data_IF_628548933403
#
_entry.id   IF_628548933403
#
_cell.length_a   1.000
_cell.length_b   1.000
_cell.length_c   1.000
_cell.angle_alpha   90.00
_cell.angle_beta   90.00
_cell.angle_gamma   90.00
#
_symmetry.space_group_name_H-M   'P 1'
#
loop_
_entity.id
_entity.type
_entity.pdbx_description
1 polymer ?
#
# COMPACT_ATOMS: atom_id res chain seq x y z
N UNK A 1 24.90 -14.30 -15.14
CA UNK A 1 24.03 -13.39 -16.37
C UNK A 1 22.77 -14.33 -16.03
N UNK A 2 22.00 -13.09 -14.60
CA UNK A 2 21.03 -13.18 -14.27
C UNK A 2 19.75 -12.79 -15.52
N UNK A 3 19.42 -13.48 -16.10
CA UNK A 3 18.35 -12.50 -17.12
C UNK A 3 17.21 -12.70 -16.21
N UNK A 4 16.41 -10.90 -15.61
CA UNK A 4 15.45 -10.55 -15.15
C UNK A 4 14.00 -11.07 -16.11
N UNK A 5 13.99 -12.37 -16.41
CA UNK A 5 12.96 -12.65 -17.53
C UNK A 5 11.40 -12.86 -16.94
N UNK A 6 11.00 -11.67 -16.59
CA UNK A 6 9.98 -11.09 -16.00
C UNK A 6 9.03 -11.92 -17.53
N UNK A 7 7.76 -12.64 -17.52
CA UNK A 7 6.70 -13.65 -18.18
C UNK A 7 6.21 -12.30 -19.25
N UNK A 8 5.99 -12.93 -20.08
CA UNK A 8 5.42 -11.80 -21.34
C UNK A 8 4.34 -11.28 -21.06
N UNK A 9 3.65 -11.90 -20.19
CA UNK A 9 1.76 -11.41 -20.12
C UNK A 9 2.28 -10.33 -19.19
N UNK A 10 3.14 -10.20 -17.89
CA UNK A 10 3.59 -9.38 -17.29
C UNK A 10 4.09 -8.00 -17.40
N UNK A 11 5.25 -8.78 -18.67
CA UNK A 11 5.46 -7.14 -19.45
C UNK A 11 4.40 -6.17 -20.32
N UNK A 12 3.20 -7.01 -20.51
CA UNK A 12 2.39 -6.75 -21.92
C UNK A 12 1.68 -5.67 -20.30
N UNK A 13 1.20 -6.35 -19.08
CA UNK A 13 0.19 -5.74 -18.12
C UNK A 13 1.42 -4.11 -17.82
N UNK A 14 2.49 -4.34 -17.78
CA UNK A 14 3.24 -3.28 -17.23
C UNK A 14 3.75 -2.13 -18.54
N UNK A 15 3.29 -3.01 -19.87
CA UNK A 15 3.39 -1.65 -20.66
C UNK A 15 2.54 -0.69 -20.64
N UNK A 16 0.79 -1.52 -20.52
CA UNK A 16 -0.22 -1.12 -20.58
C UNK A 16 -0.31 -0.33 -19.34
N UNK A 17 0.32 -0.06 -18.67
CA UNK A 17 0.58 1.05 -17.32
C UNK A 17 -0.04 0.36 -16.35
N UNK A 18 -0.14 -0.96 -16.30
CA UNK A 18 -1.11 -1.92 -15.60
C UNK A 18 -0.32 -2.57 -14.10
N UNK A 19 0.31 -1.76 -13.65
CA UNK A 19 1.20 -2.17 -12.92
C UNK A 19 0.82 -2.69 -11.71
N UNK A 20 -0.08 -2.54 -10.97
CA UNK A 20 -1.15 -3.23 -9.78
C UNK A 20 -1.02 -4.14 -10.32
N UNK A 21 -1.78 -4.74 -11.12
CA UNK A 21 -2.32 -6.49 -12.01
C UNK A 21 -1.12 -6.85 -12.19
N UNK A 22 0.03 -6.03 -12.65
CA UNK A 22 1.24 -7.01 -13.13
C UNK A 22 1.91 -7.35 -12.09
N UNK A 23 2.26 -6.90 -10.79
CA UNK A 23 2.89 -6.75 -9.33
C UNK A 23 2.38 -8.03 -8.65
N UNK A 24 0.67 -7.95 -9.11
CA UNK A 24 -0.57 -9.01 -8.39
C UNK A 24 -0.30 -10.23 -8.90
N UNK A 25 -0.24 -10.18 -10.24
CA UNK A 25 -0.33 -11.35 -10.65
C UNK A 25 1.09 -12.16 -11.02
N UNK A 26 2.40 -11.23 -10.73
CA UNK A 26 3.93 -11.98 -10.55
C UNK A 26 3.80 -12.57 -9.25
N UNK A 27 3.51 -11.84 -8.60
CA UNK A 27 3.59 -12.82 -6.61
C UNK A 27 2.88 -13.62 -7.10
N UNK A 28 1.50 -13.62 -7.47
CA UNK A 28 0.79 -14.88 -7.06
C UNK A 28 1.28 -16.27 -7.84
N UNK A 29 1.81 -15.90 -9.39
CA UNK A 29 2.33 -17.50 -10.14
C UNK A 29 3.45 -17.88 -9.37
N UNK A 30 4.61 -16.64 -9.32
CA UNK A 30 5.79 -17.01 -8.58
C UNK A 30 5.98 -17.36 -7.14
N UNK A 31 4.49 -17.39 -6.64
CA UNK A 31 4.42 -17.19 -5.30
C UNK A 31 5.91 -16.72 -4.35
N UNK A 32 5.61 -15.29 -4.94
CA UNK A 32 6.88 -14.14 -4.11
C UNK A 32 6.14 -13.59 -3.49
N UNK A 33 6.88 -12.60 -2.70
CA UNK A 33 6.23 -11.48 -2.32
C UNK A 33 5.68 -10.48 -2.76
N UNK A 34 4.70 -9.58 -2.63
CA UNK A 34 4.41 -8.60 -3.52
C UNK A 34 5.34 -7.33 -3.76
N UNK A 35 6.19 -6.87 -2.78
CA UNK A 35 7.48 -6.61 -2.68
C UNK A 35 8.47 -7.69 -3.33
N UNK A 36 8.94 -7.80 -3.88
CA UNK A 36 9.79 -8.79 -4.46
C UNK A 36 9.34 -8.89 -5.74
N UNK A 37 8.08 -9.02 -6.34
CA UNK A 37 6.97 -8.87 -7.71
C UNK A 37 7.65 -7.56 -7.99
N UNK A 38 7.30 -6.85 -7.17
CA UNK A 38 7.37 -5.26 -7.06
C UNK A 38 8.41 -4.78 -7.80
N UNK A 39 9.78 -5.09 -7.32
CA UNK A 39 11.28 -4.62 -7.35
C UNK A 39 12.28 -5.67 -8.71
N UNK A 40 11.22 -6.48 -8.95
CA UNK A 40 11.37 -6.81 -10.75
C UNK A 40 10.98 -6.06 -11.90
N UNK A 41 9.64 -5.82 -11.52
CA UNK A 41 9.14 -4.67 -12.52
C UNK A 41 9.47 -3.29 -12.51
N UNK A 42 9.89 -2.82 -11.41
CA UNK A 42 10.59 -1.63 -11.49
C UNK A 42 11.93 -1.55 -11.89
N UNK A 43 12.42 -3.02 -12.09
CA UNK A 43 14.15 -2.70 -12.64
C UNK A 43 13.68 -2.95 -13.56
N UNK A 44 12.43 -3.65 -14.14
CA UNK A 44 12.23 -3.60 -15.96
C UNK A 44 11.86 -2.53 -16.28
N UNK A 45 10.81 -1.64 -16.02
CA UNK A 45 10.47 -0.61 -16.26
C UNK A 45 11.74 0.71 -16.31
N UNK A 46 12.95 0.46 -15.21
CA UNK A 46 14.17 1.45 -15.05
C UNK A 46 15.00 0.89 -16.50
N UNK A 47 15.22 -0.63 -16.97
CA UNK A 47 15.78 -0.65 -18.13
C UNK A 47 15.22 0.34 -19.38
N UNK A 48 13.84 0.28 -19.31
CA UNK A 48 13.05 1.28 -20.49
C UNK A 48 12.77 2.55 -20.35
N UNK A 49 12.90 3.19 -19.19
CA UNK A 49 13.03 4.55 -19.02
C UNK A 49 14.04 4.92 -18.82
N UNK A 50 14.67 5.96 -20.08
CA UNK A 50 15.86 6.86 -19.87
C UNK A 50 16.02 7.90 -18.57
N UNK A 51 16.77 7.73 -18.02
CA UNK A 51 16.67 8.00 -16.44
C UNK A 51 16.73 9.82 -16.14
N UNK A 52 16.46 10.52 -17.05
CA UNK A 52 15.85 11.82 -16.99
C UNK A 52 14.71 12.12 -16.72
N UNK A 53 13.82 10.94 -16.97
CA UNK A 53 12.35 11.04 -17.27
C UNK A 53 11.58 10.23 -15.73
N UNK A 54 12.16 11.05 -14.84
CA UNK A 54 11.65 10.45 -13.22
C UNK A 54 10.57 11.43 -12.98
N UNK A 55 9.22 11.29 -14.03
CA UNK A 55 7.57 11.98 -13.43
C UNK A 55 8.05 11.51 -11.50
N UNK A 56 7.30 12.62 -11.32
CA UNK A 56 6.78 12.62 -9.95
C UNK A 56 6.11 11.29 -9.79
N UNK A 57 5.73 10.09 -10.13
CA UNK A 57 5.04 9.01 -9.60
C UNK A 57 6.09 7.99 -8.64
N UNK A 58 7.49 8.35 -8.59
CA UNK A 58 7.86 7.76 -7.89
C UNK A 58 7.81 8.17 -6.36
N UNK A 59 6.93 9.37 -6.14
CA UNK A 59 6.76 9.53 -4.67
C UNK A 59 5.40 8.25 -4.24
N UNK A 60 5.25 7.56 -4.94
CA UNK A 60 4.06 6.77 -4.35
C UNK A 60 4.46 4.92 -4.38
N UNK A 61 5.92 4.85 -4.49
CA UNK A 61 6.70 4.00 -4.17
C UNK A 61 6.64 3.59 -2.57
N UNK A 62 6.12 4.22 -1.90
CA UNK A 62 5.88 4.24 -0.19
C UNK A 62 6.76 3.06 0.09
N UNK A 63 7.45 3.12 1.01
CA UNK A 63 8.72 1.97 1.72
C UNK A 63 7.08 2.15 3.26
N UNK A 64 6.21 1.46 3.13
CA UNK A 64 4.98 1.85 4.20
C UNK A 64 4.77 0.05 4.17
N UNK A 65 5.81 -0.56 5.41
CA UNK A 65 5.35 -1.37 6.09
C UNK A 65 4.10 -1.18 6.89
N UNK A 66 3.17 -1.98 7.05
CA UNK A 66 1.62 -1.64 6.66
C UNK A 66 0.80 -2.36 6.79
N UNK A 67 1.38 -3.70 7.67
CA UNK A 67 0.04 -4.19 8.19
C UNK A 67 -0.85 -3.35 9.15
N UNK A 68 -1.40 -2.71 8.30
CA UNK A 68 -2.42 -1.56 8.77
C UNK A 68 -3.67 -2.52 8.68
N UNK A 69 -4.55 -3.21 9.89
CA UNK A 69 -5.72 -3.37 9.85
C UNK A 69 -6.42 -2.45 9.48
N UNK A 70 -7.63 -2.89 8.30
CA UNK A 70 -8.24 -1.89 7.43
C UNK A 70 -8.55 -0.96 8.68
N UNK A 71 -8.34 0.32 9.40
CA UNK A 71 -8.99 1.24 9.91
C UNK A 71 -9.89 1.68 9.44
N UNK A 72 -11.24 0.97 9.23
CA UNK A 72 -12.55 1.59 8.82
C UNK A 72 -12.55 2.93 9.01
N UNK A 73 -13.19 3.89 8.65
CA UNK A 73 -13.22 4.60 8.96
C UNK A 73 -14.75 4.87 10.03
N UNK A 74 -14.85 3.82 10.29
CA UNK A 74 -16.22 3.17 11.40
C UNK A 74 -15.33 3.47 12.83
N UNK A 75 -14.24 2.72 12.81
CA UNK A 75 -13.55 2.88 13.97
C UNK A 75 -12.98 3.77 14.25
N UNK A 76 -12.65 4.91 13.82
CA UNK A 76 -12.42 6.50 13.97
C UNK A 76 -13.53 6.88 14.32
N UNK A 77 -14.41 7.02 14.39
CA UNK A 77 -15.94 7.36 14.67
C UNK A 77 -16.31 6.60 15.62
N UNK A 78 -15.96 5.45 15.85
CA UNK A 78 -16.09 5.07 17.42
C UNK A 78 -15.16 5.58 18.32
N UNK A 79 -14.13 5.34 18.35
CA UNK A 79 -12.99 6.01 19.29
C UNK A 79 -13.19 7.62 19.56
N UNK A 80 -14.19 8.27 18.72
CA UNK A 80 -14.31 9.35 19.01
C UNK A 80 -15.44 9.61 20.07
N UNK A 81 -16.28 8.84 20.01
CA UNK A 81 -17.89 8.52 20.42
C UNK A 81 -17.37 7.97 22.01
N UNK A 82 -16.44 7.04 21.81
CA UNK A 82 -15.93 6.72 23.06
C UNK A 82 -15.28 7.87 23.97
N UNK A 83 -14.23 8.63 23.73
CA UNK A 83 -13.37 9.68 24.16
C UNK A 83 -14.51 10.69 24.95
N UNK A 84 -15.13 11.08 23.77
CA UNK A 84 -16.48 11.98 24.56
C UNK A 84 -17.38 11.38 25.23
N UNK A 85 -17.78 10.14 25.56
CA UNK A 85 -18.60 9.47 26.21
C UNK A 85 -18.17 9.32 27.60
N UNK A 86 -16.42 9.37 27.86
CA UNK A 86 -15.94 9.14 28.99
C UNK A 86 -15.42 10.73 29.61
N UNK A 87 -15.13 11.57 28.74
CA UNK A 87 -15.29 13.11 29.26
C UNK A 87 -16.85 13.63 29.69
N UNK A 88 -17.53 13.18 29.12
CA UNK A 88 -18.89 13.17 29.35
C UNK A 88 -19.45 12.61 30.94
N UNK A 89 -18.98 11.54 30.77
CA UNK A 89 -19.46 11.03 32.04
C UNK A 89 -18.75 10.85 33.14
N UNK A 90 -17.34 11.03 32.99
CA UNK A 90 -16.30 11.98 34.43
C UNK A 90 -17.01 13.29 34.94
N UNK A 91 -17.56 14.22 34.11
CA UNK A 91 -17.78 15.29 34.46
C UNK A 91 -19.39 14.99 34.76
N UNK A 92 -20.20 13.94 34.09
CA UNK A 92 -21.38 13.73 35.34
C UNK A 92 -21.24 12.92 36.16
N UNK A 93 -20.49 12.35 36.59
CA UNK A 93 -19.96 11.78 37.94
C UNK A 93 -19.53 12.66 38.82
N UNK A 94 -18.57 13.70 38.53
CA UNK A 94 -18.05 14.68 39.20
C UNK A 94 -19.20 15.69 39.63
N UNK A 95 -20.68 15.68 39.33
CA UNK A 95 -21.35 16.79 39.54
C UNK A 95 -22.71 15.93 40.14
N UNK A 96 -22.57 14.92 39.85
CA UNK A 96 -24.06 14.06 40.59
C UNK A 96 -23.60 12.71 41.40
N UNK A 97 -22.55 12.51 41.47
CA UNK A 97 -21.71 11.01 42.15
C UNK A 97 -21.13 11.52 43.60
N UNK A 98 -20.89 13.06 44.16
CA UNK A 98 -20.54 13.01 45.72
C UNK A 98 -21.84 14.32 46.58
#
# INVERSE_FOLDING_TARGET
MTQLNLPKHIRQLVDKKNYVIAIKTYAQEQNISIDAAKQAIDAYEASQTPAWIKDDTADKLQPAKSNRPNQSNWLKRVVLVVLVMMIFGGLMYQKFGG
#
